data_IF_847518191030
#
_entry.id   IF_847518191030
#
_cell.length_a   1.000
_cell.length_b   1.000
_cell.length_c   1.000
_cell.angle_alpha   90.00
_cell.angle_beta   90.00
_cell.angle_gamma   90.00
#
_symmetry.space_group_name_H-M   'P 1'
#
loop_
_entity.id
_entity.type
_entity.pdbx_description
1 polymer ?
#
# COMPACT_ATOMS: atom_id res chain seq x y z
N UNK A 1 -9.66 -45.22 -0.44
CA UNK A 1 -9.95 -44.66 -1.83
C UNK A 1 -11.17 -44.00 -2.06
N UNK A 2 -12.30 -44.19 -1.15
CA UNK A 2 -13.49 -43.47 -0.61
C UNK A 2 -12.89 -42.28 0.38
N UNK A 3 -12.14 -42.35 1.14
CA UNK A 3 -11.92 -41.11 2.22
C UNK A 3 -11.51 -39.79 1.22
N UNK A 4 -10.71 -39.86 0.26
CA UNK A 4 -9.78 -39.05 -0.73
C UNK A 4 -11.20 -38.90 -1.42
N UNK A 5 -11.95 -39.07 -2.24
CA UNK A 5 -13.17 -38.76 -3.28
C UNK A 5 -13.97 -38.11 -1.71
N UNK A 6 -14.26 -38.43 -0.93
CA UNK A 6 -15.05 -37.87 -0.12
C UNK A 6 -14.66 -36.38 0.28
N UNK A 7 -13.30 -36.05 0.34
CA UNK A 7 -12.59 -34.86 0.56
C UNK A 7 -13.15 -34.16 -0.56
N UNK A 8 -13.27 -34.30 -1.46
CA UNK A 8 -13.03 -33.71 -2.83
C UNK A 8 -14.49 -33.24 -3.19
N UNK A 9 -15.43 -34.59 -2.73
CA UNK A 9 -16.63 -33.49 -3.57
C UNK A 9 -17.60 -33.17 -1.93
N UNK A 10 -16.82 -33.28 -0.86
CA UNK A 10 -17.69 -32.47 0.34
C UNK A 10 -16.77 -31.08 0.14
N UNK A 11 -15.37 -31.26 -0.03
CA UNK A 11 -14.50 -29.56 -0.38
C UNK A 11 -15.13 -29.06 -1.16
N UNK A 12 -15.57 -29.52 -2.51
CA UNK A 12 -16.28 -29.05 -3.69
C UNK A 12 -18.23 -28.39 -3.07
N UNK A 13 -18.42 -29.41 -2.81
CA UNK A 13 -20.28 -29.07 -2.37
C UNK A 13 -20.02 -28.28 -1.10
N UNK A 14 -18.92 -27.99 -0.16
CA UNK A 14 -19.01 -27.03 1.40
C UNK A 14 -19.14 -25.66 1.03
N UNK A 15 -18.36 -25.50 -0.58
CA UNK A 15 -18.12 -24.42 -0.56
C UNK A 15 -19.25 -23.45 -0.84
N UNK A 16 -20.49 -23.82 -1.46
CA UNK A 16 -21.53 -23.25 -2.37
C UNK A 16 -22.81 -23.04 -1.30
N UNK A 17 -22.93 -23.50 -0.14
CA UNK A 17 -24.00 -22.96 0.95
C UNK A 17 -23.72 -22.97 2.33
N UNK A 18 -22.55 -21.97 2.61
CA UNK A 18 -22.38 -21.31 3.81
C UNK A 18 -23.01 -19.90 4.64
N UNK A 19 -23.53 -19.93 5.51
CA UNK A 19 -24.35 -18.99 5.67
C UNK A 19 -23.61 -17.63 5.93
N UNK A 20 -23.93 -16.42 5.80
CA UNK A 20 -22.61 -15.58 5.59
C UNK A 20 -22.42 -15.51 7.21
N UNK A 21 -21.94 -15.62 7.64
CA UNK A 21 -21.56 -15.10 9.00
C UNK A 21 -20.87 -13.91 9.04
N UNK A 22 -21.35 -12.53 9.41
CA UNK A 22 -21.49 -11.27 9.44
C UNK A 22 -20.09 -11.09 10.42
N UNK A 23 -19.21 -10.23 10.02
CA UNK A 23 -17.80 -9.59 10.84
C UNK A 23 -18.72 -8.99 12.19
N UNK A 24 -17.92 -9.62 12.93
CA UNK A 24 -18.49 -9.12 14.18
C UNK A 24 -17.49 -7.16 14.96
N UNK A 25 -18.86 -6.65 15.29
CA UNK A 25 -18.54 -5.49 15.16
C UNK A 25 -18.81 -4.65 16.81
N UNK A 26 -17.86 -4.15 17.45
CA UNK A 26 -18.10 -3.26 18.28
C UNK A 26 -18.10 -1.96 18.27
N UNK A 27 -18.43 -0.93 18.69
CA UNK A 27 -18.58 0.30 18.14
C UNK A 27 -18.47 1.13 19.11
N UNK A 28 -17.45 2.22 19.10
CA UNK A 28 -17.40 3.12 20.36
C UNK A 28 -17.54 4.45 19.71
N UNK A 29 -19.06 4.68 20.27
CA UNK A 29 -19.87 6.55 19.11
C UNK A 29 -19.93 7.22 20.00
N UNK A 30 -18.90 8.41 19.89
CA UNK A 30 -18.81 9.52 20.96
C UNK A 30 -19.61 10.82 20.11
N UNK A 31 -20.82 10.32 19.13
CA UNK A 31 -21.76 11.31 18.77
C UNK A 31 -22.77 11.19 19.66
N UNK A 32 -23.89 12.61 19.48
CA UNK A 32 -25.14 12.33 20.87
C UNK A 32 -24.03 12.95 21.71
N UNK A 33 -23.16 13.23 22.53
CA UNK A 33 -22.87 13.63 23.52
C UNK A 33 -22.34 12.42 24.48
N UNK A 34 -22.06 11.62 23.91
CA UNK A 34 -22.29 9.99 24.72
C UNK A 34 -20.60 9.95 24.70
N UNK A 35 -19.89 9.23 25.77
CA UNK A 35 -18.47 8.54 25.85
C UNK A 35 -18.77 7.46 26.43
N UNK A 36 -18.51 6.50 25.30
CA UNK A 36 -18.34 5.13 25.81
C UNK A 36 -17.13 4.00 26.87
N UNK A 37 -17.72 3.61 27.88
CA UNK A 37 -17.39 3.47 28.58
C UNK A 37 -15.95 4.61 29.96
N UNK A 38 -15.01 4.08 30.11
CA UNK A 38 -13.98 4.79 30.92
C UNK A 38 -12.74 4.85 30.23
N UNK A 39 -12.56 6.62 30.16
CA UNK A 39 -11.34 6.66 29.71
C UNK A 39 -10.55 7.25 30.70
N UNK A 40 -9.17 6.94 30.86
CA UNK A 40 -7.85 7.79 31.62
C UNK A 40 -7.56 8.15 30.10
N UNK A 41 -7.55 9.57 30.69
CA UNK A 41 -6.66 10.88 29.86
C UNK A 41 -5.64 11.20 30.84
N UNK A 42 -4.76 11.30 30.31
CA UNK A 42 -2.96 11.90 30.70
C UNK A 42 -2.71 12.94 30.03
N UNK A 43 -2.07 14.16 30.75
CA UNK A 43 -1.44 15.52 30.01
C UNK A 43 -2.74 15.84 28.75
N UNK A 44 -3.62 15.58 28.36
CA UNK A 44 -4.78 16.58 27.64
C UNK A 44 -4.62 17.56 28.30
N UNK A 45 -5.00 18.93 27.84
CA UNK A 45 -5.30 20.22 28.32
C UNK A 45 -6.00 20.93 27.90
N UNK A 46 -7.11 21.30 27.30
CA UNK A 46 -8.05 21.17 28.60
C UNK A 46 -8.65 19.39 27.64
N UNK A 47 -9.16 19.14 29.10
CA UNK A 47 -10.00 17.74 29.03
C UNK A 47 -10.69 17.38 27.97
N UNK A 48 -10.47 16.39 27.10
CA UNK A 48 -11.86 16.07 26.15
C UNK A 48 -13.40 16.30 26.49
N UNK A 49 -13.82 17.27 25.47
CA UNK A 49 -14.99 17.98 25.89
C UNK A 49 -16.01 16.85 24.81
N UNK A 50 -16.94 16.46 25.45
CA UNK A 50 -18.00 15.74 24.29
C UNK A 50 -18.69 16.94 24.02
N UNK A 51 -19.47 16.12 22.70
CA UNK A 51 -20.32 17.72 21.62
C UNK A 51 -21.05 16.73 20.83
N UNK A 52 -22.11 17.24 20.43
CA UNK A 52 -22.84 16.29 19.34
C UNK A 52 -22.41 15.69 18.01
N UNK A 53 -21.17 16.32 17.39
CA UNK A 53 -20.23 15.88 16.99
C UNK A 53 -19.51 14.81 16.99
N UNK A 54 -19.23 14.61 18.15
CA UNK A 54 -18.17 13.65 18.76
C UNK A 54 -16.97 13.85 19.92
N UNK A 55 -16.39 13.86 20.40
CA UNK A 55 -15.28 13.91 21.45
C UNK A 55 -14.50 14.86 20.82
N UNK A 56 -14.44 15.91 21.23
CA UNK A 56 -13.60 17.39 21.02
C UNK A 56 -12.37 16.93 21.91
N UNK A 57 -11.51 16.96 20.96
CA UNK A 57 -9.99 16.75 21.31
C UNK A 57 -9.14 17.98 21.39
N UNK A 58 -8.24 18.79 22.22
CA UNK A 58 -7.27 20.00 22.35
C UNK A 58 -6.51 19.90 22.99
N UNK A 59 -5.45 19.51 22.81
CA UNK A 59 -4.56 19.51 23.58
C UNK A 59 -3.05 21.06 23.42
N UNK A 60 -2.70 21.14 24.72
CA UNK A 60 -1.47 22.48 24.60
C UNK A 60 -0.18 21.40 24.72
N UNK A 61 0.09 20.12 24.90
CA UNK A 61 1.28 19.39 25.44
C UNK A 61 0.71 17.81 24.45
N UNK A 62 1.95 16.99 24.10
CA UNK A 62 1.57 16.14 23.91
C UNK A 62 0.65 15.08 25.07
N UNK A 63 -0.57 14.21 24.42
CA UNK A 63 -1.71 13.80 25.73
C UNK A 63 -1.71 12.16 25.03
N UNK A 64 -2.56 11.95 26.22
CA UNK A 64 -2.73 10.03 25.50
C UNK A 64 -4.36 10.13 26.48
N UNK A 65 -4.44 9.54 25.63
CA UNK A 65 -5.98 8.81 26.02
C UNK A 65 -6.43 7.14 25.88
N UNK A 66 -6.58 6.44 27.05
CA UNK A 66 -6.81 5.09 27.01
C UNK A 66 -7.67 4.44 27.94
N UNK A 67 -8.47 3.26 27.52
CA UNK A 67 -9.39 2.99 27.47
C UNK A 67 -8.83 1.52 28.29
N UNK A 68 -9.23 0.48 29.30
CA UNK A 68 -9.48 -0.84 29.40
C UNK A 68 -10.74 -1.27 28.75
N UNK A 69 -10.55 -2.38 27.71
CA UNK A 69 -11.35 -2.65 27.00
C UNK A 69 -11.48 -4.42 27.21
N UNK A 70 -12.84 -5.02 27.01
CA UNK A 70 -13.18 -5.80 27.49
C UNK A 70 -14.16 -6.31 26.22
N UNK A 71 -13.26 -7.13 24.87
CA UNK A 71 -14.42 -7.36 23.61
C UNK A 71 -14.70 -8.78 23.33
N UNK A 72 -15.99 -9.14 23.34
CA UNK A 72 -16.21 -10.70 23.16
C UNK A 72 -15.97 -11.65 21.71
N UNK A 73 -15.45 -10.48 21.47
CA UNK A 73 -14.28 -11.09 20.02
C UNK A 73 -13.09 -10.57 19.75
N UNK A 74 -12.15 -11.28 19.10
CA UNK A 74 -10.83 -10.81 18.91
C UNK A 74 -10.87 -9.20 17.68
N UNK A 75 -10.14 -8.70 17.31
CA UNK A 75 -9.46 -7.40 16.65
C UNK A 75 -9.09 -7.94 15.39
N UNK A 76 -9.34 -7.56 14.42
CA UNK A 76 -8.49 -8.13 13.04
C UNK A 76 -8.59 -6.55 12.26
N UNK A 77 -9.12 -5.54 12.67
CA UNK A 77 -8.82 -4.18 12.08
C UNK A 77 -9.45 -3.14 12.38
N UNK A 78 -8.94 -2.36 12.62
CA UNK A 78 -9.80 -0.94 13.64
C UNK A 78 -10.27 0.32 12.66
N UNK A 79 -10.71 0.43 12.93
CA UNK A 79 -11.93 1.75 11.70
C UNK A 79 -11.95 2.77 12.98
N UNK A 80 -11.53 4.35 12.84
CA UNK A 80 -11.22 5.40 13.08
C UNK A 80 -12.23 6.61 12.40
N UNK A 81 -13.52 7.30 12.41
CA UNK A 81 -13.95 8.28 12.09
C UNK A 81 -13.27 9.45 12.48
N UNK A 82 -12.67 10.56 12.13
CA UNK A 82 -12.25 11.70 12.49
C UNK A 82 -12.32 12.93 11.71
N UNK A 83 -12.15 13.96 12.33
CA UNK A 83 -12.08 15.28 11.46
C UNK A 83 -11.01 15.99 12.53
N UNK A 84 -9.92 16.55 11.61
CA UNK A 84 -9.51 17.43 12.11
C UNK A 84 -9.11 19.16 10.79
N UNK A 85 -8.78 20.54 11.46
CA UNK A 85 -8.95 20.96 10.64
C UNK A 85 -7.36 21.56 9.64
N UNK A 86 -6.51 20.76 10.29
CA UNK A 86 -4.70 20.53 9.50
C UNK A 86 -4.79 19.23 9.81
N UNK A 87 -3.70 19.01 8.74
CA UNK A 87 -3.29 17.78 9.13
C UNK A 87 -2.79 17.41 10.45
N UNK A 88 -3.20 16.34 10.85
CA UNK A 88 -2.47 16.12 12.47
C UNK A 88 -2.21 14.67 12.27
N UNK A 89 -0.58 14.51 13.21
CA UNK A 89 0.22 12.97 13.16
C UNK A 89 -0.76 13.02 14.37
N UNK A 90 -0.95 11.75 14.73
CA UNK A 90 -1.62 10.76 15.82
C UNK A 90 -0.78 9.09 16.20
N UNK A 91 -0.91 8.52 17.26
CA UNK A 91 -0.48 7.35 17.92
C UNK A 91 -1.78 6.78 18.37
N UNK A 92 -1.82 5.15 17.53
CA UNK A 92 -2.75 4.39 18.08
C UNK A 92 -1.62 3.62 19.09
N UNK A 93 -2.39 2.76 19.73
CA UNK A 93 -1.94 2.65 21.48
C UNK A 93 -2.49 1.09 21.59
N UNK A 94 -2.38 0.39 21.75
CA UNK A 94 -2.38 -0.87 22.36
C UNK A 94 -1.42 -1.58 23.47
N UNK A 95 -2.06 -2.53 24.39
CA UNK A 95 -1.13 -3.11 25.41
C UNK A 95 -1.13 -4.71 24.50
N UNK A 96 0.20 -5.01 24.44
CA UNK A 96 0.60 -6.76 24.62
C UNK A 96 -0.15 -7.50 25.73
N UNK A 97 -0.79 -8.57 26.00
CA UNK A 97 -1.27 -9.05 26.93
C UNK A 97 0.12 -9.84 27.20
N UNK A 98 0.65 -10.08 28.55
CA UNK A 98 1.62 -10.50 28.98
C UNK A 98 3.09 -9.18 29.09
N UNK A 99 2.92 -8.03 28.81
CA UNK A 99 3.94 -7.21 29.10
C UNK A 99 3.70 -6.50 30.27
N UNK A 100 4.08 -6.15 31.22
CA UNK A 100 3.69 -5.09 32.23
C UNK A 100 3.16 -3.76 32.16
N UNK A 101 2.15 -3.90 32.31
CA UNK A 101 0.90 -2.61 33.03
C UNK A 101 1.28 -1.23 31.98
N UNK A 102 1.65 -0.18 31.83
CA UNK A 102 1.96 0.70 31.38
C UNK A 102 3.37 0.62 29.53
N UNK A 103 3.38 -0.63 29.18
CA UNK A 103 3.49 -1.00 28.25
C UNK A 103 2.95 -1.15 26.58
N UNK A 104 2.88 0.44 26.36
CA UNK A 104 2.19 0.50 24.97
C UNK A 104 2.94 0.42 23.81
N UNK A 105 2.53 -0.22 22.99
CA UNK A 105 2.61 -0.32 21.66
C UNK A 105 2.15 0.95 20.11
N UNK A 106 2.77 1.51 19.82
CA UNK A 106 2.58 2.79 18.99
C UNK A 106 2.54 2.72 18.10
N UNK A 107 1.38 2.65 17.37
CA UNK A 107 1.35 2.90 15.29
C UNK A 107 1.10 4.55 14.99
N UNK A 108 1.96 4.81 14.35
CA UNK A 108 1.82 6.21 14.03
C UNK A 108 0.64 6.60 12.50
N UNK A 109 -0.30 7.51 12.79
CA UNK A 109 -1.29 7.94 11.50
C UNK A 109 -1.33 9.13 11.23
N UNK A 110 -2.22 9.41 10.12
CA UNK A 110 -2.15 10.95 9.90
C UNK A 110 -3.69 11.15 10.03
N UNK A 111 -4.44 12.17 10.56
CA UNK A 111 -5.97 12.38 9.98
C UNK A 111 -5.58 13.76 9.21
N UNK A 112 -6.02 13.08 7.96
CA UNK A 112 -6.56 14.78 6.88
C UNK A 112 -6.67 15.88 7.57
N UNK A 113 -6.83 16.95 7.05
CA UNK A 113 -7.12 18.27 7.39
C UNK A 113 -8.43 18.85 6.55
N UNK A 114 -8.96 19.70 6.78
CA UNK A 114 -9.80 20.37 6.23
C UNK A 114 -11.37 20.27 6.54
N UNK A 115 -11.35 19.19 8.20
CA UNK A 115 -12.95 19.76 8.88
C UNK A 115 -13.87 18.69 8.45
N UNK A 116 -13.74 17.83 7.75
CA UNK A 116 -14.49 17.18 7.24
C UNK A 116 -14.51 15.63 8.19
N UNK A 117 -15.27 14.78 8.50
CA UNK A 117 -15.35 13.90 9.19
C UNK A 117 -14.60 12.77 7.99
N UNK A 118 -13.20 11.97 8.53
CA UNK A 118 -12.72 10.92 7.68
C UNK A 118 -12.61 9.39 8.18
N UNK A 119 -12.60 8.81 7.17
CA UNK A 119 -12.61 7.45 7.37
C UNK A 119 -10.75 7.24 7.43
N UNK A 120 -10.91 6.54 8.33
CA UNK A 120 -9.04 5.96 8.66
C UNK A 120 -9.16 4.44 8.92
N UNK A 121 -8.89 3.57 7.95
CA UNK A 121 -8.75 2.07 8.42
C UNK A 121 -7.55 1.32 8.81
N UNK A 122 -6.95 0.79 10.04
CA UNK A 122 -6.25 0.26 10.18
C UNK A 122 -6.05 -0.99 9.93
N UNK A 123 -4.70 -2.15 9.61
CA UNK A 123 -4.66 -3.06 9.04
C UNK A 123 -3.63 -3.44 9.96
N UNK A 124 -3.99 -3.95 11.55
CA UNK A 124 -3.03 -3.96 12.24
C UNK A 124 -2.39 -5.54 12.71
N UNK A 125 -3.56 -6.33 11.83
CA UNK A 125 -3.20 -7.57 11.81
C UNK A 125 -1.57 -7.84 11.37
N UNK A 126 -1.22 -7.51 10.34
CA UNK A 126 0.08 -7.81 10.07
C UNK A 126 1.39 -7.47 10.93
N UNK A 127 1.02 -6.85 11.94
CA UNK A 127 1.99 -6.20 13.13
C UNK A 127 2.28 -7.42 14.15
N UNK A 128 3.66 -7.71 13.94
CA UNK A 128 4.35 -8.99 15.06
C UNK A 128 4.25 -8.78 16.58
N UNK A 129 3.50 -7.36 17.20
CA UNK A 129 3.25 -6.97 17.80
C UNK A 129 1.91 -6.73 18.39
N UNK A 130 1.31 -7.11 17.67
CA UNK A 130 -0.82 -6.48 17.30
C UNK A 130 -0.88 -8.09 18.42
N UNK A 131 -1.80 -7.68 19.34
CA UNK A 131 -2.61 -8.75 19.59
C UNK A 131 -4.07 -8.75 19.52
N UNK A 132 -4.85 -9.50 18.97
CA UNK A 132 -6.38 -9.44 18.80
C UNK A 132 -6.67 -9.01 19.96
N UNK A 133 -6.94 -10.00 21.28
CA UNK A 133 -7.58 -9.37 22.48
C UNK A 133 -6.76 -9.08 23.02
N UNK A 134 -6.56 -7.61 22.85
CA UNK A 134 -5.57 -6.18 23.58
C UNK A 134 -6.66 -5.95 24.78
N UNK A 135 -6.34 -5.73 26.07
CA UNK A 135 -7.26 -5.30 27.33
C UNK A 135 -7.26 -3.72 26.98
N UNK A 136 -6.39 -3.11 26.75
CA UNK A 136 -6.49 -2.19 26.62
C UNK A 136 -5.55 -0.96 25.54
N UNK A 137 -6.59 -0.22 24.75
CA UNK A 137 -6.51 0.89 23.82
C UNK A 137 -6.14 1.93 24.06
N UNK A 138 -5.84 2.76 23.26
CA UNK A 138 -5.90 4.64 23.25
C UNK A 138 -5.24 5.17 22.01
N UNK A 139 -5.16 6.31 22.21
CA UNK A 139 -4.53 6.92 21.33
C UNK A 139 -3.63 8.19 22.08
N UNK A 140 -2.13 8.73 21.19
CA UNK A 140 -1.37 10.23 21.17
C UNK A 140 -1.91 11.00 20.68
N UNK A 141 -2.04 12.25 21.21
CA UNK A 141 -2.09 13.78 20.75
C UNK A 141 -1.14 14.46 20.06
N UNK A 142 -0.23 14.81 19.07
CA UNK A 142 0.53 15.70 19.31
C UNK A 142 0.36 17.35 19.96
N UNK A 143 1.31 18.00 20.30
CA UNK A 143 0.63 18.97 21.00
C UNK A 143 0.09 19.89 20.29
N UNK A 144 -0.61 20.93 20.48
CA UNK A 144 -1.84 21.72 19.46
C UNK A 144 -2.60 20.98 18.71
N UNK A 145 -2.81 19.62 18.88
CA UNK A 145 -3.44 18.92 17.86
C UNK A 145 -5.33 19.64 18.52
N UNK A 146 -5.86 19.97 17.44
CA UNK A 146 -7.28 19.95 17.28
C UNK A 146 -7.55 19.03 16.68
N UNK A 147 -9.11 18.40 16.73
CA UNK A 147 -9.97 17.54 16.26
C UNK A 147 -10.77 16.80 17.15
N UNK A 148 -11.42 16.51 16.30
CA UNK A 148 -12.97 15.48 16.81
C UNK A 148 -13.14 13.82 16.46
N UNK A 149 -13.13 13.20 17.48
CA UNK A 149 -13.20 11.64 17.42
C UNK A 149 -15.03 11.64 17.19
N UNK A 150 -15.09 10.69 16.34
CA UNK A 150 -16.61 10.19 16.02
C UNK A 150 -16.48 9.01 16.26
N UNK A 151 -16.50 8.28 15.63
CA UNK A 151 -16.43 6.84 15.93
C UNK A 151 -15.05 5.80 16.05
N UNK A 152 -15.07 4.89 16.85
CA UNK A 152 -14.19 3.66 16.67
C UNK A 152 -14.75 2.38 16.51
N UNK A 153 -14.82 1.98 15.33
CA UNK A 153 -15.14 0.49 15.42
C UNK A 153 -13.86 -0.52 15.30
N UNK A 154 -13.98 -1.68 16.18
CA UNK A 154 -12.86 -3.01 16.52
C UNK A 154 -13.92 -3.97 15.29
N UNK A 155 -13.32 -4.16 14.62
CA UNK A 155 -13.94 -5.72 13.35
C UNK A 155 -12.95 -6.82 13.77
N UNK A 156 -13.92 -7.81 13.90
CA UNK A 156 -13.41 -8.88 14.30
C UNK A 156 -13.92 -9.96 13.14
N UNK A 157 -13.11 -11.12 12.41
CA UNK A 157 -13.41 -11.63 11.36
C UNK A 157 -13.94 -13.16 11.91
N UNK A 158 -14.96 -14.00 11.65
CA UNK A 158 -14.33 -15.53 11.86
C UNK A 158 -13.78 -15.96 10.68
N UNK A 159 -13.06 -17.37 11.39
CA UNK A 159 -12.45 -18.18 10.45
C UNK A 159 -12.60 -18.47 9.60
N UNK A 160 -14.09 -18.36 9.32
CA UNK A 160 -14.39 -18.80 7.82
C UNK A 160 -14.41 -17.38 6.73
N UNK A 161 -14.56 -16.36 7.26
CA UNK A 161 -14.76 -14.49 6.49
C UNK A 161 -13.00 -14.89 6.08
N UNK A 162 -12.18 -15.05 7.17
CA UNK A 162 -10.82 -14.91 6.79
C UNK A 162 -9.92 -15.86 5.63
N UNK A 163 -10.56 -17.02 5.57
CA UNK A 163 -10.49 -18.00 4.60
C UNK A 163 -10.91 -17.62 3.47
N UNK A 164 -12.29 -17.27 2.98
CA UNK A 164 -12.72 -16.46 2.03
C UNK A 164 -12.11 -15.34 1.65
N UNK A 165 -11.57 -14.17 2.32
CA UNK A 165 -10.61 -13.34 2.14
C UNK A 165 -9.17 -13.47 2.20
N UNK A 166 -8.91 -14.63 2.34
CA UNK A 166 -7.64 -15.33 1.87
C UNK A 166 -7.15 -15.58 0.56
N UNK A 167 -8.59 -16.60 -0.30
CA UNK A 167 -9.05 -17.25 -0.98
C UNK A 167 -9.17 -15.50 -2.33
N UNK A 168 -10.07 -14.76 -1.51
CA UNK A 168 -10.18 -13.35 -2.71
C UNK A 168 -8.57 -12.92 -2.47
N UNK A 169 -7.84 -12.88 -1.76
CA UNK A 169 -6.66 -12.15 -1.92
C UNK A 169 -5.74 -13.29 -2.90
N UNK A 170 -5.65 -14.18 -3.43
CA UNK A 170 -5.13 -15.29 -4.34
C UNK A 170 -5.73 -14.61 -5.55
N UNK A 171 -6.68 -13.72 -6.05
CA UNK A 171 -7.09 -13.48 -7.04
C UNK A 171 -6.94 -11.98 -7.10
N UNK A 172 -6.51 -11.09 -5.76
CA UNK A 172 -6.12 -9.69 -5.90
C UNK A 172 -4.42 -9.61 -6.97
N UNK A 173 -4.84 -9.32 -8.04
CA UNK A 173 -3.33 -8.57 -9.12
C UNK A 173 -2.57 -8.12 -8.11
N UNK A 174 -0.95 -7.71 -7.92
CA UNK A 174 -0.19 -7.14 -7.74
C UNK A 174 -0.19 -5.85 -8.58
N UNK A 175 0.45 -4.28 -8.25
CA UNK A 175 0.97 -3.81 -9.19
C UNK A 175 2.37 -4.35 -9.97
N UNK A 176 2.79 -3.63 -10.98
CA UNK A 176 3.87 -4.19 -11.66
C UNK A 176 4.80 -3.70 -11.13
N UNK A 177 5.38 -4.10 -10.20
CA UNK A 177 6.58 -3.47 -9.69
C UNK A 177 7.81 -4.10 -9.67
N UNK A 178 8.74 -3.26 -9.57
CA UNK A 178 10.45 -3.64 -9.66
C UNK A 178 10.28 -5.75 -8.73
N UNK A 179 9.72 -5.55 -7.70
CA UNK A 179 9.77 -6.96 -6.71
C UNK A 179 9.25 -8.01 -7.06
N UNK A 180 8.14 -7.84 -8.05
CA UNK A 180 7.06 -8.99 -8.78
C UNK A 180 7.90 -10.07 -9.34
N UNK A 181 9.39 -9.42 -9.52
CA UNK A 181 10.25 -9.99 -11.25
C UNK A 181 10.84 -11.26 -9.97
N UNK A 182 10.77 -11.28 -8.88
CA UNK A 182 10.75 -12.73 -7.79
C UNK A 182 10.12 -13.39 -7.75
N UNK A 183 10.29 -14.90 -8.29
CA UNK A 183 9.55 -16.33 -8.09
C UNK A 183 8.95 -16.30 -6.89
N UNK A 184 9.56 -16.00 -5.68
CA UNK A 184 9.61 -16.30 -4.52
C UNK A 184 8.43 -15.38 -3.75
N UNK A 185 8.17 -14.29 -4.42
CA UNK A 185 7.07 -13.44 -4.07
C UNK A 185 5.57 -14.11 -5.18
N UNK A 186 5.28 -15.08 -4.63
CA UNK A 186 3.78 -15.28 -5.36
C UNK A 186 2.58 -14.72 -4.81
N UNK A 187 1.55 -14.91 -5.01
CA UNK A 187 0.33 -14.46 -4.57
C UNK A 187 0.59 -14.12 -3.46
N UNK A 188 -0.25 -12.93 -2.56
CA UNK A 188 -0.20 -12.36 -1.83
C UNK A 188 -1.19 -12.65 -0.70
N UNK A 189 -1.07 -13.12 0.63
CA UNK A 189 -2.48 -13.90 1.12
C UNK A 189 -2.70 -12.94 2.31
N UNK A 190 -4.31 -12.37 2.59
CA UNK A 190 -4.54 -11.66 3.81
C UNK A 190 -5.42 -11.92 4.36
N UNK A 191 -5.99 -11.91 5.36
CA UNK A 191 -6.91 -12.66 5.78
C UNK A 191 -8.49 -11.37 6.71
N UNK A 192 -8.22 -9.95 5.64
CA UNK A 192 -9.30 -9.14 6.31
C UNK A 192 -9.65 -8.42 4.62
N UNK A 193 -10.97 -7.62 4.55
CA UNK A 193 -11.39 -7.29 3.50
C UNK A 193 -10.29 -5.37 3.72
N UNK A 194 -9.87 -4.65 4.63
CA UNK A 194 -8.91 -4.02 5.09
C UNK A 194 -7.39 -4.02 4.37
N UNK A 195 -6.87 -5.11 4.88
CA UNK A 195 -5.94 -5.54 4.70
C UNK A 195 -5.90 -5.84 2.89
N UNK A 196 -6.76 -6.25 2.22
CA UNK A 196 -6.51 -6.46 0.68
C UNK A 196 -6.85 -5.34 -0.37
N UNK A 197 -7.50 -4.54 0.46
CA UNK A 197 -7.62 -3.20 -0.41
C UNK A 197 -6.21 -2.31 0.21
N UNK A 198 -5.69 -2.42 0.48
CA UNK A 198 -4.55 -1.71 0.81
C UNK A 198 -2.68 -2.88 0.85
N UNK A 199 -3.33 -4.16 0.13
CA UNK A 199 -2.53 -5.43 0.43
C UNK A 199 -0.98 -4.94 -0.89
N UNK A 200 -1.30 -4.32 -1.67
CA UNK A 200 -0.09 -3.64 -3.07
C UNK A 200 0.37 -1.77 -2.50
N UNK A 201 -0.30 -1.22 -1.35
CA UNK A 201 -0.45 0.57 -1.25
C UNK A 201 0.99 0.50 -0.42
N UNK A 202 1.60 -0.59 0.30
CA UNK A 202 2.85 -0.50 1.13
C UNK A 202 3.91 -1.15 0.62
N UNK A 203 5.06 -0.89 -0.39
CA UNK A 203 6.45 -1.62 -0.31
C UNK A 203 7.34 -1.59 0.78
N UNK A 204 7.86 -3.35 1.05
CA UNK A 204 7.34 -4.34 0.29
C UNK A 204 6.05 -4.30 1.11
N UNK A 205 4.87 -5.04 0.31
CA UNK A 205 3.71 -5.45 1.09
C UNK A 205 3.63 -6.67 2.59
N UNK A 206 2.92 -5.94 3.63
CA UNK A 206 2.86 -6.74 4.39
C UNK A 206 1.56 -8.11 4.39
N UNK A 207 1.95 -9.14 4.09
CA UNK A 207 1.46 -10.08 3.91
C UNK A 207 2.83 -11.18 4.10
N UNK A 208 1.49 -12.47 4.00
CA UNK A 208 2.06 -13.97 3.50
C UNK A 208 1.73 -14.23 2.49
N UNK A 209 3.13 -15.03 1.56
CA UNK A 209 3.04 -15.67 0.29
C UNK A 209 2.20 -16.89 0.01
N UNK A 210 0.79 -16.52 -0.75
CA UNK A 210 0.06 -17.92 -1.19
C UNK A 210 1.40 -19.42 -1.18
N UNK A 211 2.81 -19.39 -1.71
CA UNK A 211 3.39 -20.35 -1.85
C UNK A 211 3.61 -21.30 -0.90
N UNK A 212 3.62 -20.61 -0.07
CA UNK A 212 3.47 -21.39 1.53
C UNK A 212 2.01 -22.62 1.49
N UNK A 213 1.04 -21.84 1.24
CA UNK A 213 0.13 -22.79 1.04
C UNK A 213 0.16 -23.76 0.29
N UNK A 214 0.65 -23.58 -0.97
CA UNK A 214 0.94 -24.42 -2.37
C UNK A 214 2.01 -25.72 -1.66
N UNK A 215 3.05 -25.02 -0.93
CA UNK A 215 3.87 -26.07 -0.77
C UNK A 215 4.21 -26.66 0.56
N UNK A 216 3.00 -26.41 1.24
CA UNK A 216 2.44 -26.66 2.47
C UNK A 216 1.48 -28.03 2.22
N UNK A 217 0.72 -28.03 1.28
CA UNK A 217 -0.50 -28.82 0.61
C UNK A 217 0.69 -29.77 -0.23
N UNK A 218 1.73 -29.39 -1.08
CA UNK A 218 2.60 -30.45 -1.61
C UNK A 218 3.69 -31.59 -0.81
N UNK A 219 3.94 -31.16 0.17
CA UNK A 219 4.63 -31.17 1.14
C UNK A 219 3.76 -32.63 2.30
N UNK A 220 3.02 -31.74 2.79
CA UNK A 220 1.59 -33.04 3.27
C UNK A 220 1.43 -33.97 2.43
N UNK A 221 0.87 -34.01 1.40
CA UNK A 221 0.51 -35.10 0.01
C UNK A 221 1.84 -36.06 0.01
N UNK A 222 2.85 -35.42 0.05
CA UNK A 222 4.62 -36.20 -0.09
C UNK A 222 4.40 -37.31 1.03
N UNK A 223 4.43 -36.12 1.88
CA UNK A 223 4.05 -37.15 4.03
C UNK A 223 3.10 -37.96 3.70
N UNK A 224 1.87 -37.89 3.48
CA UNK A 224 0.83 -39.00 3.67
C UNK A 224 1.11 -40.02 2.85
N UNK A 225 1.42 -39.82 1.52
CA UNK A 225 1.12 -41.03 0.59
C UNK A 225 2.77 -41.73 0.66
N UNK A 226 3.83 -40.51 1.48
CA UNK A 226 5.15 -42.10 1.89
C UNK A 226 4.99 -42.82 3.07
N UNK A 227 4.22 -42.23 4.12
CA UNK A 227 3.44 -42.79 5.23
C UNK A 227 2.52 -44.58 4.37
N UNK A 228 1.56 -44.12 3.90
CA UNK A 228 0.44 -45.22 3.54
C UNK A 228 1.99 -45.90 2.54
N UNK A 229 2.92 -45.42 1.24
CA UNK A 229 3.51 -46.61 0.74
C UNK A 229 4.07 -47.56 2.15
N UNK A 230 4.99 -46.82 3.06
CA UNK A 230 5.71 -47.70 3.63
C UNK A 230 4.83 -48.60 4.71
N UNK A 231 3.61 -48.28 5.31
CA UNK A 231 2.49 -49.24 5.71
C UNK A 231 2.36 -50.82 4.69
N UNK A 232 2.06 -49.99 3.38
CA UNK A 232 1.50 -51.34 2.90
C UNK A 232 2.58 -52.27 1.47
N UNK A 233 3.98 -51.64 1.63
CA UNK A 233 4.98 -52.15 0.75
C UNK A 233 4.63 -52.67 -0.62
N UNK A 234 3.57 -52.34 -1.17
CA UNK A 234 3.18 -52.97 -2.83
C UNK A 234 3.92 -52.37 -3.72
N UNK A 235 4.19 -52.72 -4.83
CA UNK A 235 4.57 -51.86 -5.88
C UNK A 235 3.03 -51.30 -6.89
N UNK A 236 2.24 -52.01 -6.41
CA UNK A 236 0.80 -51.57 -7.01
C UNK A 236 0.68 -50.24 -6.27
N UNK A 237 0.87 -50.22 -5.13
CA UNK A 237 0.45 -48.89 -3.79
C UNK A 237 1.33 -47.70 -4.44
N UNK A 238 2.60 -47.92 -4.41
CA UNK A 238 3.80 -46.96 -5.18
C UNK A 238 3.02 -46.00 -6.52
N UNK A 239 2.66 -47.29 -7.05
CA UNK A 239 2.45 -46.78 -8.80
C UNK A 239 0.93 -45.66 -8.51
N UNK A 240 0.19 -46.08 -7.73
CA UNK A 240 -1.07 -45.12 -7.40
C UNK A 240 -0.81 -44.15 -6.66
N UNK A 241 0.15 -43.95 -5.22
CA UNK A 241 0.31 -42.85 -4.51
C UNK A 241 1.49 -42.09 -5.65
N UNK A 242 2.29 -42.25 -6.55
CA UNK A 242 2.66 -41.54 -7.60
C UNK A 242 1.75 -40.93 -8.40
N UNK A 243 1.21 -41.47 -9.01
CA UNK A 243 -0.51 -40.88 -9.52
C UNK A 243 -1.22 -39.74 -8.89
N UNK A 244 -1.49 -39.95 -7.66
CA UNK A 244 -1.78 -39.78 -6.67
C UNK A 244 -1.33 -37.73 -6.29
N UNK A 245 0.17 -38.18 -6.14
CA UNK A 245 1.13 -36.67 -6.02
C UNK A 245 1.33 -35.74 -7.38
N UNK A 246 1.47 -36.52 -8.18
CA UNK A 246 1.75 -35.65 -9.39
C UNK A 246 0.33 -35.48 -10.12
N UNK A 247 -0.67 -35.86 -9.87
CA UNK A 247 -2.05 -35.30 -9.93
C UNK A 247 -2.12 -34.19 -9.32
N UNK A 248 -1.93 -33.88 -8.28
CA UNK A 248 -2.35 -32.83 -7.49
C UNK A 248 -1.41 -31.80 -7.62
N UNK A 249 0.13 -32.24 -7.81
CA UNK A 249 1.17 -31.40 -7.71
C UNK A 249 0.53 -30.49 -9.64
N UNK A 250 0.50 -31.27 -10.53
CA UNK A 250 -0.19 -30.52 -11.83
C UNK A 250 -1.68 -29.93 -11.57
N UNK A 251 -2.56 -30.93 -11.09
CA UNK A 251 -3.59 -29.45 -10.60
C UNK A 251 -3.21 -27.86 -10.20
N UNK A 252 -2.76 -28.25 -8.77
CA UNK A 252 -2.21 -26.72 -8.19
C UNK A 252 -1.30 -25.84 -9.56
N UNK A 253 -0.55 -26.35 -10.33
CA UNK A 253 0.91 -25.51 -10.66
C UNK A 253 -0.41 -25.30 -11.63
N UNK A 254 -1.15 -25.48 -12.69
CA UNK A 254 -2.18 -25.09 -13.57
C UNK A 254 -2.91 -24.22 -13.02
N UNK A 255 -3.77 -24.61 -11.61
CA UNK A 255 -4.38 -23.48 -10.72
C UNK A 255 -2.93 -22.23 -10.59
N UNK A 256 -2.59 -22.23 -10.67
CA UNK A 256 -1.38 -21.40 -10.12
C UNK A 256 -0.99 -20.38 -11.10
N UNK A 257 -0.68 -21.17 -12.48
CA UNK A 257 -0.67 -20.61 -13.92
C UNK A 257 -1.58 -19.82 -14.53
N UNK A 258 -2.47 -20.63 -14.39
CA UNK A 258 -3.84 -19.39 -14.61
C UNK A 258 -3.86 -18.57 -13.49
N UNK A 259 -3.67 -18.04 -12.24
CA UNK A 259 -3.80 -16.76 -11.86
C UNK A 259 -2.39 -16.00 -11.98
N UNK A 260 -1.42 -16.82 -12.49
CA UNK A 260 -0.22 -15.68 -12.97
C UNK A 260 -0.56 -15.21 -14.43
N UNK A 261 -0.72 -16.19 -15.00
CA UNK A 261 -1.33 -15.83 -16.60
C UNK A 261 -2.20 -14.75 -16.60
N UNK A 262 -3.15 -14.86 -15.78
CA UNK A 262 -4.24 -13.69 -15.64
C UNK A 262 -4.32 -12.31 -15.30
N UNK A 263 -3.39 -12.51 -14.06
CA UNK A 263 -2.58 -10.98 -13.85
C UNK A 263 -1.55 -10.38 -14.63
N UNK A 264 -0.71 -11.11 -15.79
CA UNK A 264 0.25 -10.84 -16.97
C UNK A 264 -1.35 -10.39 -17.94
N UNK A 265 -2.16 -10.91 -17.88
CA UNK A 265 -3.27 -10.11 -19.38
C UNK A 265 -4.01 -9.35 -18.72
N UNK A 266 -3.97 -8.91 -17.23
CA UNK A 266 -4.95 -7.58 -16.77
C UNK A 266 -3.34 -6.53 -16.97
N UNK A 267 -2.24 -7.06 -16.42
CA UNK A 267 -1.34 -5.79 -16.60
C UNK A 267 -1.40 -5.54 -18.45
N UNK A 268 -1.29 -6.16 -18.91
CA UNK A 268 -1.21 -6.02 -20.72
C UNK A 268 -2.17 -5.07 -20.99
N UNK A 269 -3.71 -5.44 -21.07
CA UNK A 269 -4.62 -4.76 -21.22
C UNK A 269 -4.68 -3.68 -20.35
N UNK A 270 -4.31 -3.16 -18.97
CA UNK A 270 -4.49 -1.93 -18.45
C UNK A 270 -3.51 -1.25 -19.36
N UNK A 271 -2.21 -1.65 -19.70
CA UNK A 271 -1.03 -0.80 -20.43
C UNK A 271 -1.64 -0.38 -21.55
N UNK A 272 -2.41 -1.57 -22.61
CA UNK A 272 -2.75 -1.42 -23.85
C UNK A 272 -4.06 -0.25 -24.07
N UNK A 273 -4.76 0.12 -22.60
CA UNK A 273 -5.86 0.93 -22.66
C UNK A 273 -5.19 2.22 -22.05
N UNK A 274 -3.80 2.17 -21.33
CA UNK A 274 -3.66 3.53 -20.41
C UNK A 274 -3.01 4.11 -20.83
N UNK A 275 -1.83 3.62 -21.47
CA UNK A 275 -0.88 3.98 -22.81
C UNK A 275 -0.81 3.84 -24.17
N UNK A 276 -1.22 2.81 -24.73
CA UNK A 276 -0.94 2.38 -26.19
C UNK A 276 -2.23 3.14 -26.83
N UNK A 277 -3.73 3.18 -26.53
CA UNK A 277 -4.84 3.40 -27.03
C UNK A 277 -5.09 4.95 -26.67
N UNK A 278 -4.41 5.44 -25.04
CA UNK A 278 -4.52 6.86 -24.75
C UNK A 278 -3.98 7.90 -25.46
N UNK A 279 -5.13 8.56 -25.85
CA UNK A 279 -4.33 9.91 -26.60
C UNK A 279 -3.25 10.54 -26.08
N UNK A 280 -2.44 11.30 -26.69
CA UNK A 280 -1.03 12.34 -26.70
C UNK A 280 -1.28 13.16 -25.39
N UNK A 281 -0.50 13.50 -24.37
CA UNK A 281 -1.06 13.92 -22.86
C UNK A 281 -1.42 13.47 -22.05
N UNK A 282 -2.48 12.32 -22.43
CA UNK A 282 -3.03 11.51 -21.42
C UNK A 282 -2.50 10.34 -21.28
N UNK A 283 -1.39 9.64 -21.29
CA UNK A 283 -0.97 8.34 -21.45
C UNK A 283 0.32 8.46 -19.87
N UNK A 284 -0.76 7.48 -19.44
CA UNK A 284 -0.20 6.66 -18.28
C UNK A 284 0.85 5.49 -18.47
N UNK A 285 2.10 5.32 -17.81
CA UNK A 285 2.54 4.22 -17.82
C UNK A 285 3.05 3.83 -16.58
N UNK A 286 2.45 2.24 -16.12
CA UNK A 286 2.78 1.64 -14.34
C UNK A 286 2.91 2.84 -13.78
N UNK A 287 3.96 2.49 -12.78
CA UNK A 287 4.68 3.58 -11.54
C UNK A 287 5.94 4.93 -12.40
N UNK A 288 5.50 4.52 -13.70
CA UNK A 288 6.14 5.86 -13.84
C UNK A 288 5.32 6.85 -14.19
N UNK A 289 3.71 6.86 -14.05
CA UNK A 289 2.94 8.08 -14.23
C UNK A 289 3.27 8.24 -16.29
N UNK A 290 2.83 9.77 -16.23
CA UNK A 290 2.94 10.34 -17.63
C UNK A 290 4.58 10.46 -18.29
N UNK A 291 5.69 10.14 -17.41
CA UNK A 291 6.88 10.47 -17.90
C UNK A 291 7.33 10.09 -19.16
N UNK A 292 6.81 9.50 -20.03
CA UNK A 292 7.07 8.86 -21.21
C UNK A 292 6.28 9.46 -22.28
N UNK A 293 5.07 9.89 -21.59
CA UNK A 293 4.45 11.09 -22.62
C UNK A 293 4.99 12.75 -22.79
N UNK A 294 5.16 12.81 -21.17
CA UNK A 294 6.32 14.20 -20.97
C UNK A 294 7.40 14.15 -21.88
N UNK A 295 8.14 13.25 -21.68
CA UNK A 295 9.50 13.13 -23.10
C UNK A 295 9.32 13.00 -24.12
N UNK A 296 8.35 12.13 -24.57
CA UNK A 296 8.08 12.50 -26.27
C UNK A 296 7.19 14.23 -26.37
N UNK A 297 6.81 14.44 -25.56
CA UNK A 297 6.75 16.15 -26.16
C UNK A 297 8.14 17.17 -25.93
N UNK A 298 8.71 16.35 -24.91
CA UNK A 298 10.30 17.32 -24.40
C UNK A 298 11.49 17.22 -25.32
N UNK A 299 11.14 15.72 -26.02
CA UNK A 299 12.08 15.94 -27.29
C UNK A 299 12.60 16.55 -28.16
N UNK A 300 11.66 17.85 -28.66
CA UNK A 300 12.03 18.84 -30.01
C UNK A 300 12.93 19.63 -29.68
N UNK A 301 12.80 19.95 -28.37
CA UNK A 301 13.41 20.86 -26.89
C UNK A 301 14.68 20.24 -26.70
N UNK A 302 15.37 19.23 -27.07
CA UNK A 302 16.16 18.32 -25.84
C UNK A 302 17.09 17.94 -27.53
N UNK A 303 16.92 17.69 -27.96
CA UNK A 303 17.30 16.22 -28.99
C UNK A 303 18.51 17.30 -29.68
N UNK A 304 18.25 18.80 -30.27
CA UNK A 304 19.42 19.47 -30.34
C UNK A 304 20.78 19.68 -29.87
N UNK A 305 20.82 19.63 -28.53
CA UNK A 305 21.55 19.70 -27.32
C UNK A 305 22.62 18.30 -27.22
N UNK A 306 23.64 18.60 -26.74
CA UNK A 306 24.86 17.76 -26.89
C UNK A 306 24.62 17.21 -25.09
N UNK A 307 24.00 18.19 -24.17
CA UNK A 307 24.22 17.55 -22.96
C UNK A 307 22.18 18.88 -22.66
N UNK A 308 21.91 18.61 -21.27
CA UNK A 308 20.68 18.89 -20.89
C UNK A 308 20.65 18.62 -19.33
N UNK A 309 20.30 19.72 -18.51
CA UNK A 309 20.21 18.90 -16.98
C UNK A 309 18.69 18.54 -17.12
N UNK A 310 18.57 17.20 -16.10
CA UNK A 310 17.31 16.67 -16.08
C UNK A 310 17.21 16.50 -14.51
N UNK A 311 16.18 17.22 -13.99
CA UNK A 311 15.48 17.12 -12.45
C UNK A 311 14.02 16.33 -12.72
N UNK A 312 14.13 15.08 -12.11
CA UNK A 312 13.00 14.27 -11.72
C UNK A 312 12.71 14.53 -10.46
N UNK A 313 11.37 14.25 -9.57
CA UNK A 313 10.96 13.58 -8.79
C UNK A 313 12.25 12.47 -7.64
N UNK A 314 12.54 11.53 -8.56
CA UNK A 314 13.04 10.66 -7.71
C UNK A 314 14.67 10.49 -8.74
N UNK A 315 15.79 10.24 -8.91
CA UNK A 315 16.79 9.50 -9.60
C UNK A 315 16.27 8.46 -10.16
N UNK A 316 16.04 7.09 -9.61
CA UNK A 316 15.29 6.26 -10.21
C UNK A 316 14.07 5.87 -10.24
N UNK A 317 13.36 5.41 -11.41
CA UNK A 317 14.35 5.09 -12.13
C UNK A 317 14.41 5.91 -13.65
N UNK A 318 13.91 7.13 -13.15
CA UNK A 318 13.81 8.08 -14.28
C UNK A 318 15.04 8.47 -15.21
N UNK A 319 16.26 9.15 -14.14
CA UNK A 319 17.30 9.30 -15.28
C UNK A 319 18.08 8.25 -16.30
N UNK A 320 18.27 7.22 -16.33
CA UNK A 320 18.52 5.70 -17.08
C UNK A 320 17.56 5.84 -18.46
N UNK A 321 16.14 6.25 -18.00
CA UNK A 321 15.07 5.83 -19.54
C UNK A 321 15.19 7.16 -19.94
N UNK A 322 15.19 8.39 -19.40
CA UNK A 322 15.51 9.76 -19.84
C UNK A 322 16.86 9.74 -21.28
N UNK A 323 17.79 8.99 -20.32
CA UNK A 323 19.14 8.83 -21.15
C UNK A 323 19.42 8.18 -22.16
N UNK A 324 17.98 7.02 -22.22
CA UNK A 324 18.24 6.22 -23.37
C UNK A 324 17.15 7.06 -24.42
N UNK A 325 16.14 7.36 -24.02
CA UNK A 325 14.88 7.99 -24.93
C UNK A 325 15.25 9.04 -25.52
N UNK A 326 16.28 10.27 -25.49
CA UNK A 326 16.93 11.34 -25.78
C UNK A 326 18.50 11.43 -26.03
N UNK A 327 18.63 10.11 -26.56
CA UNK A 327 20.36 9.47 -26.85
C UNK A 327 20.03 10.03 -28.46
N UNK A 328 20.91 11.21 -28.89
CA UNK A 328 22.18 11.13 -28.45
C UNK A 328 22.68 12.54 -27.48
N UNK A 329 21.30 13.02 -27.15
CA UNK A 329 21.59 14.29 -25.47
C UNK A 329 21.42 13.66 -24.35
N UNK A 330 22.67 13.56 -23.71
CA UNK A 330 23.06 13.26 -22.45
C UNK A 330 22.16 14.30 -21.43
N UNK A 331 21.59 13.35 -20.15
CA UNK A 331 20.95 14.19 -19.02
C UNK A 331 22.50 14.87 -18.22
N UNK A 332 22.29 15.39 -17.75
CA UNK A 332 23.37 15.64 -16.83
C UNK A 332 22.51 16.17 -15.41
N UNK A 333 23.40 16.37 -14.18
CA UNK A 333 22.31 17.07 -13.04
C UNK A 333 23.30 18.41 -12.80
N UNK A 334 22.59 19.19 -12.04
CA UNK A 334 22.92 20.70 -11.33
C UNK A 334 24.26 20.67 -11.05
N UNK A 335 24.71 19.73 -10.46
CA UNK A 335 25.84 19.77 -9.57
C UNK A 335 26.88 18.99 -10.67
N UNK A 336 27.10 18.44 -11.89
CA UNK A 336 27.84 18.27 -12.81
C UNK A 336 27.56 19.48 -13.87
N UNK A 337 26.95 19.89 -13.77
CA UNK A 337 26.47 20.96 -14.94
C UNK A 337 28.63 21.90 -14.90
N UNK A 338 29.07 21.43 -16.43
CA UNK A 338 29.70 22.30 -16.99
C UNK A 338 29.42 23.51 -17.12
N UNK A 339 29.62 24.67 -17.22
CA UNK A 339 29.37 25.94 -18.24
C UNK A 339 29.24 25.52 -19.52
N UNK A 340 27.92 26.38 -19.99
CA UNK A 340 27.26 25.96 -21.20
C UNK A 340 25.97 25.23 -21.38
N UNK A 341 25.90 24.36 -20.44
CA UNK A 341 24.25 23.50 -20.45
C UNK A 341 23.10 24.56 -20.32
N UNK A 342 22.49 24.70 -20.89
CA UNK A 342 21.07 25.42 -21.55
C UNK A 342 19.71 25.37 -20.52
N UNK A 343 19.50 24.01 -20.76
CA UNK A 343 17.80 23.33 -21.22
C UNK A 343 17.68 22.55 -20.19
N UNK A 344 16.52 22.96 -18.84
CA UNK A 344 16.70 22.08 -17.69
C UNK A 344 15.77 21.40 -18.02
N UNK A 345 15.22 20.22 -17.87
CA UNK A 345 14.27 19.43 -18.41
C UNK A 345 13.89 19.06 -16.52
N UNK A 346 12.30 19.31 -16.22
CA UNK A 346 11.96 19.28 -15.19
C UNK A 346 10.78 18.28 -15.22
N UNK A 347 10.64 16.95 -14.13
CA UNK A 347 9.34 16.65 -14.29
C UNK A 347 8.96 16.04 -12.81
N UNK A 348 8.06 16.10 -12.64
CA UNK A 348 7.18 16.03 -11.51
C UNK A 348 7.97 16.62 -10.21
N UNK A 349 8.17 17.80 -10.27
CA UNK A 349 8.63 18.52 -9.12
C UNK A 349 8.40 19.85 -9.15
N UNK A 350 6.62 20.00 -8.52
CA UNK A 350 5.82 21.40 -8.77
C UNK A 350 6.65 22.03 -7.69
N UNK A 351 7.61 21.15 -6.72
CA UNK A 351 8.53 22.12 -5.89
C UNK A 351 9.26 23.33 -6.94
N UNK A 352 9.78 23.09 -8.00
CA UNK A 352 10.57 24.07 -8.69
C UNK A 352 9.54 25.05 -9.86
N UNK A 353 9.78 26.39 -9.44
CA UNK A 353 8.93 27.08 -10.23
C UNK A 353 9.85 28.24 -10.59
N UNK A 354 9.41 29.12 -11.46
CA UNK A 354 9.44 30.73 -11.77
C UNK A 354 9.51 31.28 -10.91
N UNK A 355 10.60 32.60 -10.84
CA UNK A 355 10.50 33.34 -9.97
C UNK A 355 9.99 34.60 -11.09
N UNK A 356 9.54 35.72 -10.26
CA UNK A 356 9.30 36.97 -11.23
C UNK A 356 10.57 37.22 -12.40
N UNK A 357 11.34 36.80 -12.31
CA UNK A 357 12.50 37.30 -12.94
C UNK A 357 12.86 36.04 -14.05
N UNK A 358 12.11 35.48 -14.42
CA UNK A 358 12.15 33.95 -14.91
C UNK A 358 13.04 32.94 -14.70
N UNK A 359 14.01 32.80 -13.22
CA UNK A 359 14.55 31.95 -13.11
C UNK A 359 13.87 31.07 -12.17
N UNK A 360 15.01 29.32 -12.51
CA UNK A 360 14.34 28.88 -11.88
C UNK A 360 14.76 28.96 -10.18
N UNK A 361 13.50 28.32 -9.62
CA UNK A 361 13.96 28.49 -8.11
C UNK A 361 13.55 27.00 -7.51
N UNK A 362 14.49 26.41 -6.79
CA UNK A 362 14.30 25.29 -6.30
C UNK A 362 14.96 25.57 -4.59
N UNK A 363 13.99 24.78 -4.06
CA UNK A 363 14.24 25.35 -2.59
C UNK A 363 14.49 26.56 -1.70
N UNK A 364 13.57 27.47 -2.36
CA UNK A 364 14.04 29.49 -2.43
C UNK A 364 14.69 29.49 -3.30
N UNK A 365 15.95 28.86 -3.65
CA UNK A 365 17.31 29.40 -4.23
C UNK A 365 16.90 29.09 -5.74
N UNK A 366 17.91 30.32 -6.24
CA UNK A 366 17.62 30.36 -7.97
C UNK A 366 18.76 29.42 -8.48
N UNK A 367 18.56 29.23 -9.19
CA UNK A 367 19.51 28.02 -9.62
C UNK A 367 20.14 28.25 -11.20
N UNK A 368 19.22 28.61 -11.86
CA UNK A 368 19.35 29.68 -13.00
C UNK A 368 19.68 31.15 -13.04
N UNK A 369 19.92 31.41 -14.33
CA UNK A 369 20.11 32.55 -14.76
C UNK A 369 18.77 32.76 -15.41
N UNK A 370 18.26 34.05 -15.69
CA UNK A 370 16.75 34.24 -16.85
C UNK A 370 16.79 33.43 -17.76
N UNK A 371 15.48 33.05 -18.14
CA UNK A 371 15.38 32.20 -19.24
C UNK A 371 13.98 32.50 -19.72
N UNK A 372 13.27 31.47 -20.87
CA UNK A 372 12.12 30.85 -20.86
C UNK A 372 12.02 29.60 -20.89
N UNK A 373 10.43 29.55 -20.67
CA UNK A 373 9.60 27.81 -20.94
C UNK A 373 9.47 27.60 -22.12
N UNK A 374 10.03 26.55 -22.87
CA UNK A 374 9.93 25.93 -23.75
C UNK A 374 8.67 24.94 -24.15
N UNK A 375 8.30 24.26 -22.87
CA UNK A 375 7.41 23.50 -22.63
C UNK A 375 6.73 23.48 -21.55
N UNK A 376 5.53 23.39 -21.07
CA UNK A 376 5.18 23.59 -20.19
C UNK A 376 3.97 22.18 -20.50
N UNK A 377 3.97 21.43 -19.42
CA UNK A 377 3.50 19.82 -19.70
C UNK A 377 2.36 19.56 -18.89
N UNK A 378 2.55 20.11 -17.45
CA UNK A 378 1.97 20.17 -16.02
C UNK A 378 2.62 21.42 -15.09
N UNK A 379 2.00 21.43 -13.80
CA UNK A 379 2.51 22.04 -12.57
C UNK A 379 3.98 21.37 -12.17
N UNK A 380 4.24 20.48 -12.62
CA UNK A 380 5.62 19.99 -12.18
C UNK A 380 6.18 19.32 -13.03
N UNK A 381 6.11 20.01 -14.30
CA UNK A 381 6.84 18.88 -15.54
C UNK A 381 6.93 20.02 -16.78
N UNK A 382 8.18 20.33 -17.24
CA UNK A 382 8.17 21.46 -18.07
C UNK A 382 9.68 21.39 -18.57
N UNK A 383 9.90 22.08 -19.89
CA UNK A 383 11.31 22.30 -20.26
C UNK A 383 11.68 23.41 -20.34
N UNK A 384 12.45 24.30 -19.76
CA UNK A 384 13.25 25.67 -19.68
C UNK A 384 14.92 25.66 -20.24
N UNK A 385 14.58 26.86 -20.85
CA UNK A 385 15.99 26.91 -21.44
C UNK A 385 16.62 28.82 -20.59
N UNK A 386 17.67 28.51 -20.41
CA UNK A 386 18.66 29.74 -20.34
C UNK A 386 18.82 30.54 -21.47
N UNK A 387 18.38 31.83 -20.98
CA UNK A 387 18.79 33.30 -22.04
C UNK A 387 20.53 33.49 -21.99
N UNK A 388 21.32 33.59 -22.90
CA UNK A 388 22.52 33.82 -22.95
C UNK A 388 22.33 35.48 -22.36
N UNK A 389 23.11 35.74 -21.25
CA UNK A 389 23.64 36.64 -21.38
C UNK A 389 25.03 36.98 -22.23
N UNK A 390 24.78 37.38 -23.31
CA UNK A 390 26.27 38.03 -23.80
C UNK A 390 27.06 38.72 -23.02
N UNK A 391 27.86 38.23 -21.89
CA UNK A 391 28.68 39.24 -21.75
C UNK A 391 29.83 39.86 -23.06
N UNK A 392 29.58 40.57 -23.54
CA UNK A 392 30.46 41.40 -24.23
C UNK A 392 31.88 41.31 -23.99
#
# INVERSE_FOLDING_TARGET
MLLIRAIFCIGFATCFAIPAHAAQLTEWSFLDGEIPGRWEVSDIKPNPTPSPQGLQIKTVSEGTMTQRMRLSHGIDSIVLRASAPVDTEAKLLWHQRNTPDGTMVEFPFVIPGGGIPVKIEFNVAPYPQWDPWTDQMGFVFPSQAELTIHTIQFVGFALWEKAIEGWRSFWDFDRYTPYSINFVWGPLMTFNPIARRYLYTTLPPLAHSWNWVFYGAIAGAAFFLLLHYVRHRSPRTASRNCILFFSLFFSLWIFYDIRMGSEWIHHFVTIYRDYWTAPLEERTFREHKRFYDFVEAAIPYIQQQDKYIFIGQYRWPYLGAIRYLTFPAIPTFPEQATFGIRTWVVFDRPDITLNEQNRLMMEGKSVTEPGELLLKFDEGSFVFRTSTQQSR
#
